data_IF_871689327939
#
_entry.id   IF_871689327939
#
_cell.length_a   1.000
_cell.length_b   1.000
_cell.length_c   1.000
_cell.angle_alpha   90.00
_cell.angle_beta   90.00
_cell.angle_gamma   90.00
#
_symmetry.space_group_name_H-M   'P 1'
#
loop_
_entity.id
_entity.type
_entity.pdbx_description
1 polymer ?
#
# COMPACT_ATOMS: atom_id res chain seq x y z
N UNK A 1 -5.35 27.92 4.98
CA UNK A 1 -3.80 28.24 5.93
C UNK A 1 -2.87 28.00 4.47
N UNK A 2 -2.41 26.38 3.83
CA UNK A 2 -1.65 25.99 3.06
C UNK A 2 -1.55 27.17 1.89
N UNK A 3 -2.78 27.33 1.18
CA UNK A 3 -3.30 28.36 -0.16
C UNK A 3 -3.32 29.79 0.44
N UNK A 4 -3.87 30.33 1.27
CA UNK A 4 -3.35 31.67 2.16
C UNK A 4 -2.14 31.88 2.54
N UNK A 5 -1.57 31.02 3.06
CA UNK A 5 0.09 31.14 3.20
C UNK A 5 1.06 31.19 1.64
N UNK A 6 0.80 30.33 0.52
CA UNK A 6 1.98 29.75 -0.01
C UNK A 6 2.86 28.79 0.69
N UNK A 7 2.54 28.14 1.74
CA UNK A 7 3.26 27.32 2.29
C UNK A 7 3.10 25.80 1.73
N UNK A 8 4.13 24.90 1.43
CA UNK A 8 3.77 23.34 1.79
C UNK A 8 3.89 22.46 2.90
N UNK A 9 3.15 21.81 3.33
CA UNK A 9 2.86 21.08 4.46
C UNK A 9 3.71 19.34 3.77
N UNK A 10 3.87 19.04 4.97
CA UNK A 10 4.01 18.10 5.01
C UNK A 10 3.10 17.34 6.49
N UNK A 11 2.67 16.23 6.24
CA UNK A 11 2.21 16.04 7.19
C UNK A 11 2.48 14.42 7.08
N UNK A 12 2.50 14.06 8.48
CA UNK A 12 3.07 12.24 8.75
C UNK A 12 2.38 11.28 10.22
N UNK A 13 1.41 10.57 9.26
CA UNK A 13 0.70 10.08 10.16
C UNK A 13 0.27 8.62 9.86
N UNK A 14 -1.03 8.06 10.80
CA UNK A 14 -1.01 6.67 10.90
C UNK A 14 -2.27 6.47 10.55
N UNK A 15 -3.50 7.46 10.65
CA UNK A 15 -4.95 8.16 10.33
C UNK A 15 -5.14 7.85 8.68
N UNK A 16 -5.33 7.23 8.14
CA UNK A 16 -5.76 7.42 6.90
C UNK A 16 -6.63 8.50 6.72
N UNK A 17 -7.95 8.48 7.63
CA UNK A 17 -9.40 9.56 7.95
C UNK A 17 -8.65 10.93 7.85
N UNK A 18 -7.37 11.01 8.43
CA UNK A 18 -6.60 12.44 8.64
C UNK A 18 -6.44 13.01 7.26
N UNK A 19 -5.59 12.02 6.33
CA UNK A 19 -5.03 11.44 5.38
C UNK A 19 -6.48 11.97 4.04
N UNK A 20 -7.19 11.26 3.84
CA UNK A 20 -8.13 11.79 2.99
C UNK A 20 -9.00 13.03 2.84
N UNK A 21 -8.97 13.80 4.09
CA UNK A 21 -9.65 15.40 3.97
C UNK A 21 -8.59 16.54 3.81
N UNK A 22 -6.71 15.96 4.47
CA UNK A 22 -6.38 17.25 4.07
C UNK A 22 -5.11 17.04 3.24
N UNK A 23 -4.55 16.13 2.61
CA UNK A 23 -3.61 16.00 1.57
C UNK A 23 -4.14 16.05 0.09
N UNK A 24 -3.03 16.11 -0.52
CA UNK A 24 -3.23 16.41 -2.35
C UNK A 24 -2.30 14.84 -2.97
N UNK A 25 -1.64 14.67 -2.08
CA UNK A 25 -0.78 13.67 -2.83
C UNK A 25 -0.60 12.74 -1.33
N UNK A 26 -0.10 11.51 -1.18
CA UNK A 26 -0.21 10.70 -0.58
C UNK A 26 1.12 9.61 -0.44
N UNK A 27 2.02 9.27 0.26
CA UNK A 27 3.11 8.48 0.55
C UNK A 27 2.92 7.26 1.63
N UNK A 28 2.63 5.93 1.01
CA UNK A 28 2.67 5.01 1.82
C UNK A 28 3.81 4.43 1.81
N UNK A 29 3.98 4.37 3.46
CA UNK A 29 5.87 3.42 3.40
C UNK A 29 5.27 2.15 4.07
N UNK A 30 6.07 1.18 4.19
CA UNK A 30 5.91 0.15 4.79
C UNK A 30 7.81 -0.30 5.47
N UNK A 31 7.74 -0.79 6.57
CA UNK A 31 9.10 -1.20 7.12
C UNK A 31 10.58 -0.06 6.80
N UNK A 32 10.16 1.31 6.23
CA UNK A 32 10.80 1.99 6.21
C UNK A 32 10.88 2.16 4.23
N UNK A 33 10.39 1.52 3.57
CA UNK A 33 9.91 1.83 2.14
C UNK A 33 8.88 2.43 1.96
N UNK A 34 9.21 3.18 0.53
CA UNK A 34 8.23 3.63 0.07
C UNK A 34 7.37 2.74 -0.66
N UNK A 35 6.15 2.70 -0.03
CA UNK A 35 5.54 1.27 -1.35
C UNK A 35 4.09 1.88 -1.44
N UNK A 36 4.14 2.92 -1.96
CA UNK A 36 3.13 3.24 -3.20
C UNK A 36 2.85 4.81 -2.36
N UNK A 37 2.63 5.78 -3.93
CA UNK A 37 2.53 7.22 -4.23
C UNK A 37 1.66 7.50 -4.94
N UNK A 38 0.68 8.15 -4.80
CA UNK A 38 -0.67 9.04 -5.11
C UNK A 38 -0.97 9.58 -4.81
N UNK A 39 -2.08 10.77 -6.14
CA UNK A 39 -2.61 11.81 -5.35
C UNK A 39 -3.90 11.29 -4.47
N UNK A 40 -4.51 11.84 -3.44
CA UNK A 40 -5.25 11.15 -1.89
C UNK A 40 -6.56 10.39 -3.16
N UNK A 41 -7.21 11.12 -4.12
CA UNK A 41 -8.29 10.08 -4.35
C UNK A 41 -8.19 9.23 -5.25
N UNK A 42 -6.91 9.02 -5.92
CA UNK A 42 -6.27 8.41 -6.63
C UNK A 42 -6.23 6.70 -5.98
N UNK A 43 -5.01 6.95 -4.90
CA UNK A 43 -4.82 5.73 -3.48
C UNK A 43 -6.19 5.27 -2.99
N UNK A 44 -7.44 6.30 -2.76
CA UNK A 44 -8.39 5.80 -1.50
C UNK A 44 -9.30 4.85 -2.93
N UNK A 45 -9.55 5.17 -4.16
CA UNK A 45 -10.20 4.86 -4.93
C UNK A 45 -9.59 3.55 -5.62
N UNK A 46 -8.38 3.26 -5.63
CA UNK A 46 -7.84 2.63 -6.51
C UNK A 46 -6.29 2.02 -6.00
N UNK A 47 -6.42 1.68 -4.92
CA UNK A 47 -5.08 1.12 -4.03
C UNK A 47 -3.97 0.15 -5.33
N UNK A 48 -2.85 0.36 -5.28
CA UNK A 48 -2.12 -0.78 -6.34
C UNK A 48 -1.22 -1.13 -5.29
N UNK A 49 -0.83 -0.83 -4.17
CA UNK A 49 0.19 -2.00 -3.49
C UNK A 49 -0.85 -3.02 -2.80
N UNK A 50 -0.68 -4.43 -2.39
CA UNK A 50 -1.53 -4.99 -1.17
C UNK A 50 -1.32 -4.87 0.11
N UNK A 51 -0.34 -4.12 0.48
CA UNK A 51 -0.26 -3.31 1.02
C UNK A 51 -1.61 -2.46 1.73
N UNK A 52 -1.36 -1.51 1.23
CA UNK A 52 -2.18 -0.26 0.45
C UNK A 52 -3.72 -0.58 0.88
N UNK A 53 -3.70 -1.37 -0.14
CA UNK A 53 -5.25 -2.24 -0.13
C UNK A 53 -5.70 -2.31 1.35
N UNK A 54 -5.25 -3.50 1.81
CA UNK A 54 -5.30 -3.60 3.13
C UNK A 54 -5.45 -3.25 4.23
N UNK A 55 -4.61 -1.84 3.99
CA UNK A 55 -4.74 -0.52 5.25
C UNK A 55 -6.61 -0.08 5.32
N UNK A 56 -6.46 0.33 3.59
CA UNK A 56 -8.16 0.72 3.11
C UNK A 56 -9.14 -0.15 3.81
N UNK A 57 -8.76 -1.13 3.79
CA UNK A 57 -10.14 -2.62 4.05
C UNK A 57 -9.84 -2.61 5.14
N UNK A 58 -9.36 -1.97 6.14
CA UNK A 58 -9.20 -2.36 8.12
C UNK A 58 -10.12 -0.70 8.24
N UNK A 59 -10.26 0.46 7.16
CA UNK A 59 -11.12 1.40 7.94
C UNK A 59 -12.42 1.17 8.19
N UNK A 60 -12.77 1.73 9.74
CA UNK A 60 -14.27 1.78 10.06
C UNK A 60 -15.04 2.17 9.09
N UNK A 61 -14.96 3.50 8.36
CA UNK A 61 -15.85 4.16 7.00
C UNK A 61 -15.89 3.00 5.93
N UNK A 62 -14.80 2.46 5.62
CA UNK A 62 -14.93 0.55 4.54
C UNK A 62 -15.97 0.01 4.78
N UNK A 63 -16.04 -0.16 5.83
CA UNK A 63 -16.42 -1.26 6.82
C UNK A 63 -17.62 -2.31 6.34
N UNK A 64 -17.44 -3.42 5.35
CA UNK A 64 -18.92 -3.39 4.84
C UNK A 64 -19.35 -4.83 6.19
N UNK A 65 -18.54 -5.36 6.65
CA UNK A 65 -19.06 -6.32 7.65
C UNK A 65 -18.67 -5.28 9.78
N UNK A 66 -19.25 -6.50 10.68
CA UNK A 66 -18.96 -5.81 11.91
C UNK A 66 -17.72 -6.28 12.44
N UNK A 67 -16.95 -7.28 11.60
CA UNK A 67 -14.91 -7.56 11.75
C UNK A 67 -14.54 -6.93 10.70
N UNK A 68 -13.86 -6.28 10.94
CA UNK A 68 -12.45 -5.57 10.39
C UNK A 68 -11.50 -6.84 9.81
N UNK A 69 -11.32 -6.43 8.35
CA UNK A 69 -9.65 -7.63 7.97
C UNK A 69 -8.78 -6.56 8.68
N UNK A 70 -7.92 -7.56 9.32
CA UNK A 70 -6.36 -7.68 9.84
C UNK A 70 -5.68 -8.08 8.85
N UNK A 71 -4.12 -7.44 8.54
CA UNK A 71 -3.00 -8.17 8.00
C UNK A 71 -2.70 -9.01 8.87
N UNK A 72 -2.45 -10.13 8.85
CA UNK A 72 -1.90 -11.06 8.75
C UNK A 72 -0.34 -11.20 9.49
N UNK A 73 0.32 -11.60 10.61
CA UNK A 73 1.46 -11.95 10.99
C UNK A 73 2.12 -10.84 11.78
N UNK A 74 3.44 -10.02 11.79
CA UNK A 74 4.06 -9.33 12.36
C UNK A 74 4.93 -8.61 11.35
N UNK A 75 5.46 -7.65 11.31
CA UNK A 75 5.80 -6.73 11.01
C UNK A 75 7.29 -7.16 10.76
N UNK A 76 8.00 -7.17 10.25
CA UNK A 76 9.37 -7.71 9.74
C UNK A 76 10.29 -6.82 10.89
N UNK A 77 11.00 -7.17 11.82
CA UNK A 77 12.39 -6.66 12.21
C UNK A 77 13.26 -6.20 11.13
N UNK A 78 13.96 -5.35 12.18
CA UNK A 78 15.17 -4.32 11.56
C UNK A 78 16.40 -5.48 11.14
N UNK A 79 16.37 -6.46 11.94
CA UNK A 79 16.96 -7.35 11.46
C UNK A 79 17.10 -8.82 10.86
N UNK A 80 15.68 -8.73 10.65
CA UNK A 80 15.24 -9.96 9.72
C UNK A 80 14.44 -9.26 8.75
N UNK A 81 15.19 -9.01 8.08
CA UNK A 81 14.39 -8.26 6.57
C UNK A 81 14.53 -9.17 5.72
N UNK A 82 13.03 -9.78 4.84
CA UNK A 82 13.24 -10.41 3.86
C UNK A 82 13.71 -10.27 2.75
N UNK A 83 14.83 -10.69 1.42
CA UNK A 83 15.01 -10.63 0.72
C UNK A 83 13.41 -9.85 -0.15
N UNK A 84 14.06 -9.07 -1.38
CA UNK A 84 13.21 -8.60 -2.44
C UNK A 84 12.32 -7.62 -1.22
N UNK A 85 10.81 -7.77 -1.23
CA UNK A 85 9.42 -7.19 -1.02
C UNK A 85 9.57 -7.41 0.13
N UNK A 86 9.35 -6.51 0.81
CA UNK A 86 9.62 -6.19 2.39
C UNK A 86 8.12 -6.89 2.83
N UNK A 87 7.11 -6.90 2.01
CA UNK A 87 5.38 -7.05 2.65
C UNK A 87 5.04 -8.38 2.07
N UNK A 88 5.90 -8.95 1.51
CA UNK A 88 6.06 -10.48 0.65
C UNK A 88 5.62 -11.54 1.98
N UNK A 89 6.02 -11.63 3.05
CA UNK A 89 5.94 -12.66 4.19
C UNK A 89 4.28 -12.27 5.08
N UNK A 90 3.90 -11.44 4.31
CA UNK A 90 2.16 -11.28 4.61
C UNK A 90 1.15 -10.60 3.34
N UNK A 91 1.79 -10.54 2.40
CA UNK A 91 1.47 -10.45 1.37
C UNK A 91 0.20 -11.78 0.48
N UNK A 92 -0.71 -11.96 0.75
CA UNK A 92 -2.04 -12.77 0.05
C UNK A 92 -1.50 -13.03 -1.27
N UNK A 93 -0.91 -11.95 -1.89
CA UNK A 93 -0.63 -12.78 -3.30
C UNK A 93 1.09 -12.79 -3.60
N UNK A 94 1.87 -12.60 -2.54
CA UNK A 94 3.22 -13.17 -2.62
C UNK A 94 3.73 -14.49 -3.63
N UNK A 95 4.61 -14.44 -4.32
CA UNK A 95 5.31 -15.66 -5.13
C UNK A 95 6.54 -15.56 -5.23
N UNK A 96 7.73 -16.42 -5.20
CA UNK A 96 8.49 -16.49 -5.02
C UNK A 96 10.04 -15.34 -6.13
N UNK A 97 9.15 -14.69 -6.82
CA UNK A 97 9.01 -13.91 -7.63
C UNK A 97 9.93 -12.30 -6.77
N UNK A 98 8.79 -12.40 -5.71
CA UNK A 98 8.50 -11.33 -4.36
C UNK A 98 9.58 -11.16 -3.78
N UNK A 99 9.79 -12.51 -3.44
CA UNK A 99 10.86 -13.21 -2.22
C UNK A 99 12.76 -12.88 -2.69
N UNK A 100 12.83 -12.74 -4.05
CA UNK A 100 13.91 -12.36 -4.87
C UNK A 100 14.02 -10.68 -5.38
N UNK A 101 12.83 -10.32 -5.53
CA UNK A 101 12.90 -8.84 -5.89
C UNK A 101 12.39 -8.36 -5.76
N UNK A 102 11.60 -6.67 -6.21
CA UNK A 102 10.65 -6.02 -6.12
C UNK A 102 11.25 -5.17 -7.00
N UNK A 103 9.50 -4.60 -8.32
CA UNK A 103 10.38 -3.30 -8.94
C UNK A 103 8.65 -2.38 -8.74
N UNK A 104 9.50 -1.44 -8.62
CA UNK A 104 8.86 -0.11 -8.75
C UNK A 104 7.95 0.36 -10.20
N UNK A 105 6.80 0.41 -10.23
CA UNK A 105 5.61 0.49 -11.59
C UNK A 105 5.86 2.04 -11.85
N UNK A 106 5.15 2.43 -12.87
CA UNK A 106 5.14 3.94 -13.23
C UNK A 106 4.18 4.53 -12.57
N UNK A 107 3.62 5.67 -12.85
CA UNK A 107 2.99 6.84 -12.31
C UNK A 107 1.51 5.74 -12.60
N UNK A 108 0.88 5.44 -13.53
CA UNK A 108 -0.26 4.72 -13.94
C UNK A 108 -0.58 3.59 -12.69
N UNK A 109 0.10 3.18 -12.11
CA UNK A 109 0.02 2.44 -10.89
C UNK A 109 0.52 3.17 -9.88
N UNK A 110 0.57 4.31 -9.39
CA UNK A 110 0.69 4.59 -8.68
C UNK A 110 2.05 4.48 -8.04
N UNK A 111 3.09 4.85 -8.34
CA UNK A 111 4.82 3.80 -8.62
C UNK A 111 4.70 2.93 -7.23
N UNK A 112 3.69 2.15 -7.21
CA UNK A 112 3.50 0.97 -6.18
C UNK A 112 4.64 0.58 -6.59
N UNK A 113 5.23 -0.19 -5.22
CA UNK A 113 7.05 -1.05 -5.19
C UNK A 113 6.83 -2.26 -4.95
N UNK A 114 5.33 -2.83 -6.15
CA UNK A 114 5.03 -4.10 -6.34
C UNK A 114 5.39 -4.61 -7.67
N UNK A 115 5.31 -6.31 -7.61
CA UNK A 115 6.00 -7.03 -8.91
C UNK A 115 4.29 -7.56 -9.75
N UNK A 116 3.12 -7.16 -8.81
CA UNK A 116 1.98 -7.45 -9.19
C UNK A 116 0.86 -6.01 -8.69
N UNK A 117 0.47 -5.45 -8.78
CA UNK A 117 0.07 -4.28 -8.87
C UNK A 117 -1.35 -4.45 -8.65
N UNK A 118 -2.48 -4.17 -7.78
CA UNK A 118 -3.74 -4.21 -7.89
C UNK A 118 -4.49 -3.27 -8.98
N UNK A 119 -5.00 -3.75 -9.76
CA UNK A 119 -6.22 -3.24 -10.51
C UNK A 119 -7.16 -3.92 -10.72
N UNK A 120 -8.44 -3.37 -10.61
CA UNK A 120 -9.87 -3.39 -9.84
C UNK A 120 -9.50 -4.39 -8.90
N UNK A 121 -8.99 -4.11 -7.96
CA UNK A 121 -8.68 -4.63 -6.54
C UNK A 121 -8.02 -6.40 -6.78
N UNK A 122 -7.43 -6.79 -7.95
CA UNK A 122 -7.15 -7.97 -8.35
C UNK A 122 -4.81 -7.65 -9.00
N UNK A 123 -4.32 -8.69 -8.15
CA UNK A 123 -3.04 -8.57 -9.15
C UNK A 123 -3.07 -8.95 -10.39
N UNK A 124 -2.30 -8.11 -11.11
CA UNK A 124 -2.34 -7.80 -12.56
C UNK A 124 -1.02 -8.61 -13.04
N UNK A 125 -1.20 -9.70 -13.69
CA UNK A 125 0.20 -10.45 -14.19
C UNK A 125 0.71 -11.27 -12.95
N UNK A 126 -0.09 -11.93 -12.73
CA UNK A 126 0.11 -12.87 -11.25
C UNK A 126 -0.65 -13.74 -12.51
N UNK A 127 0.08 -15.02 -12.38
CA UNK A 127 -0.61 -16.14 -13.34
C UNK A 127 -1.38 -17.23 -11.66
N UNK A 128 -2.26 -17.36 -12.03
CA UNK A 128 -3.42 -18.08 -11.25
C UNK A 128 -3.01 -19.03 -10.18
N UNK A 129 -2.03 -19.83 -11.02
CA UNK A 129 -1.65 -21.21 -10.50
C UNK A 129 -0.47 -21.18 -9.10
N UNK A 130 0.21 -20.13 -8.92
CA UNK A 130 1.20 -20.10 -7.76
C UNK A 130 0.71 -20.00 -6.73
N UNK A 131 -0.26 -21.10 -6.62
CA UNK A 131 -0.54 -21.28 -4.80
C UNK A 131 -0.40 -22.82 -4.88
N UNK A 132 0.54 -22.96 -3.95
CA UNK A 132 1.39 -24.33 -3.69
C UNK A 132 1.71 -24.28 -2.31
#
# INVERSE_FOLDING_TARGET
LQQEKGMALILITHDMGVVAETAERVQVQYAGQKVEEQPVKGLFTEPHHPYTAALLAALPERATSKLLPSIPGVVPGQFDRPTGCLFSPRCSYATDRCRRGVTRQGAELGHALCNYPLVAGQPMGRDAEAVL
#
